data_IF_021784852089
#
_entry.id   IF_021784852089
#
_cell.length_a   1.000
_cell.length_b   1.000
_cell.length_c   1.000
_cell.angle_alpha   90.00
_cell.angle_beta   90.00
_cell.angle_gamma   90.00
#
_symmetry.space_group_name_H-M   'P 1'
#
loop_
_entity.id
_entity.type
_entity.pdbx_description
1 polymer ?
#
# COMPACT_ATOMS: atom_id res chain seq x y z
N UNK A 1 -2.66 4.55 11.05
CA UNK A 1 -1.94 4.47 9.63
C UNK A 1 -2.97 4.36 8.73
N UNK A 2 -2.91 4.82 7.54
CA UNK A 2 -3.82 5.12 6.28
C UNK A 2 -3.82 4.08 6.47
N UNK A 3 -3.57 2.77 6.14
CA UNK A 3 -3.69 1.61 5.41
C UNK A 3 -4.31 0.37 5.80
N UNK A 4 -5.00 -0.39 6.12
CA UNK A 4 -5.20 -1.54 7.02
C UNK A 4 -4.32 -2.55 6.09
N UNK A 5 -3.41 -3.18 6.35
CA UNK A 5 -2.75 -4.57 6.38
C UNK A 5 -2.01 -5.50 6.80
N UNK A 6 -2.16 -6.71 6.68
CA UNK A 6 -1.39 -8.09 7.67
C UNK A 6 -0.69 -7.51 8.54
N UNK A 7 -1.02 -8.29 9.68
CA UNK A 7 0.40 -8.30 10.84
C UNK A 7 1.51 -9.15 10.43
N UNK A 8 0.98 -10.32 9.54
CA UNK A 8 2.09 -11.21 9.74
C UNK A 8 3.37 -10.51 7.92
N UNK A 9 2.77 -9.25 7.60
CA UNK A 9 3.44 -8.65 6.60
C UNK A 9 4.43 -7.87 7.03
N UNK A 10 4.09 -6.98 8.54
CA UNK A 10 4.68 -5.58 9.11
C UNK A 10 5.57 -6.99 9.86
N UNK A 11 5.05 -7.27 10.16
CA UNK A 11 6.59 -8.44 11.30
C UNK A 11 7.24 -9.24 10.73
N UNK A 12 7.20 -9.57 9.48
CA UNK A 12 8.18 -10.36 8.65
C UNK A 12 9.41 -9.40 8.00
N UNK A 13 9.27 -8.21 7.99
CA UNK A 13 10.26 -7.42 7.27
C UNK A 13 10.53 -6.73 8.16
N UNK A 14 11.76 -5.89 8.23
CA UNK A 14 12.65 -4.76 9.03
C UNK A 14 11.64 -3.51 8.96
N UNK A 15 11.76 -2.60 9.83
CA UNK A 15 11.04 -0.94 9.85
C UNK A 15 12.00 -0.69 8.60
N UNK A 16 10.67 0.31 7.69
CA UNK A 16 11.03 1.25 7.00
C UNK A 16 11.02 0.25 5.35
N UNK A 17 11.05 -1.21 5.20
CA UNK A 17 11.06 -1.68 3.82
C UNK A 17 9.56 -1.20 2.88
N UNK A 18 9.46 -1.34 2.20
CA UNK A 18 9.20 -0.84 0.92
C UNK A 18 8.22 -1.62 0.60
N UNK A 19 6.87 -1.50 0.10
CA UNK A 19 6.11 -2.78 -0.54
C UNK A 19 4.71 -2.12 -1.37
N UNK A 20 4.61 -2.90 -2.48
CA UNK A 20 4.16 -2.47 -3.82
C UNK A 20 2.66 -3.30 -3.20
N UNK A 21 1.80 -2.60 -3.44
CA UNK A 21 0.42 -3.58 -2.47
C UNK A 21 -0.47 -3.22 -3.70
N UNK A 22 -1.57 -4.72 -3.60
CA UNK A 22 -3.01 -4.22 -3.97
C UNK A 22 -3.63 -3.62 -2.79
N UNK A 23 -4.65 -2.58 -3.29
CA UNK A 23 -5.61 -2.09 -2.28
C UNK A 23 -6.82 -2.05 -2.38
N UNK A 24 -8.00 -1.82 -1.76
CA UNK A 24 -9.48 -0.93 -2.62
C UNK A 24 -9.65 -0.48 -1.27
N UNK A 25 -10.65 0.65 -1.62
CA UNK A 25 -11.26 1.74 -0.49
C UNK A 25 -12.25 0.54 0.23
N UNK A 26 -12.31 0.71 1.48
CA UNK A 26 -13.13 -0.35 2.31
C UNK A 26 -13.71 0.86 3.48
N UNK A 27 -15.46 0.79 2.99
CA UNK A 27 -16.45 1.61 3.89
C UNK A 27 -16.80 1.26 5.20
N UNK A 28 -16.42 1.78 5.90
CA UNK A 28 -16.90 1.35 7.15
C UNK A 28 -17.62 2.24 8.38
N UNK A 29 -18.26 2.23 8.83
CA UNK A 29 -19.41 2.56 9.77
C UNK A 29 -18.72 4.02 10.41
N UNK A 30 -17.06 3.82 11.19
CA UNK A 30 -16.12 4.64 11.06
C UNK A 30 -15.73 5.81 10.03
N UNK A 31 -15.21 5.19 8.93
CA UNK A 31 -14.82 6.19 8.17
C UNK A 31 -14.25 4.92 6.99
N UNK A 32 -14.35 5.60 5.51
CA UNK A 32 -13.49 4.74 4.61
C UNK A 32 -11.62 5.02 4.69
N UNK A 33 -11.42 3.60 4.55
CA UNK A 33 -10.19 3.50 4.56
C UNK A 33 -9.72 2.64 3.65
N UNK A 34 -8.35 2.76 3.45
CA UNK A 34 -7.47 1.52 1.93
C UNK A 34 -7.25 0.54 3.30
N UNK A 35 -7.48 -0.36 2.31
CA UNK A 35 -7.72 -1.97 2.59
C UNK A 35 -6.82 -2.92 1.86
N UNK A 36 -5.57 -3.81 2.74
CA UNK A 36 -4.99 -4.39 1.59
C UNK A 36 -5.12 -5.89 2.15
N UNK A 37 -5.66 -6.77 1.69
CA UNK A 37 -5.94 -8.86 2.22
C UNK A 37 -4.71 -9.09 2.40
N UNK A 38 -4.63 -10.06 3.40
CA UNK A 38 -3.62 -10.82 3.85
C UNK A 38 -3.35 -12.07 2.71
N UNK A 39 -4.84 -12.09 2.07
CA UNK A 39 -4.22 -13.60 0.80
C UNK A 39 -3.64 -12.81 -0.84
N UNK A 40 -3.43 -11.33 -0.59
CA UNK A 40 -3.04 -10.73 -2.19
C UNK A 40 -1.24 -10.48 -1.81
N UNK A 41 -0.97 -10.97 -3.31
CA UNK A 41 0.63 -10.86 -3.15
C UNK A 41 0.82 -9.35 -3.19
N UNK A 42 1.76 -9.36 -2.36
CA UNK A 42 2.73 -8.26 -2.43
C UNK A 42 4.05 -7.99 -2.80
N UNK A 43 4.80 -7.03 -3.36
CA UNK A 43 6.24 -6.84 -3.80
C UNK A 43 6.90 -6.03 -2.49
N UNK A 44 7.95 -6.63 -2.21
CA UNK A 44 9.18 -5.91 -2.10
C UNK A 44 9.73 -4.96 -2.74
N UNK A 45 9.84 -4.04 -2.60
CA UNK A 45 10.66 -2.96 -3.59
C UNK A 45 11.79 -2.08 -3.03
N UNK A 46 12.74 -1.61 -3.91
CA UNK A 46 13.43 -0.66 -3.17
C UNK A 46 13.19 0.43 -3.17
N UNK A 47 13.56 1.60 -2.38
CA UNK A 47 12.92 2.93 -3.02
C UNK A 47 13.10 3.97 -4.21
N UNK A 48 14.32 3.50 -4.68
CA UNK A 48 14.25 3.66 -6.25
C UNK A 48 12.88 3.49 -7.13
N UNK A 49 12.68 2.30 -7.26
CA UNK A 49 11.78 1.27 -7.39
C UNK A 49 10.25 1.97 -7.63
N UNK A 50 10.10 2.52 -6.38
CA UNK A 50 9.15 3.05 -5.67
C UNK A 50 8.83 4.08 -5.92
N UNK A 51 9.48 5.02 -5.87
CA UNK A 51 9.76 6.39 -6.41
C UNK A 51 9.39 6.50 -8.04
N UNK A 52 10.53 5.81 -8.52
CA UNK A 52 9.70 5.19 -10.36
C UNK A 52 8.24 4.79 -10.53
N UNK A 53 7.83 4.06 -9.83
CA UNK A 53 6.47 3.83 -9.44
C UNK A 53 5.49 4.45 -9.44
N UNK A 54 5.62 5.55 -8.65
CA UNK A 54 4.81 7.02 -8.20
C UNK A 54 4.73 8.08 -8.86
N UNK A 55 6.47 7.76 -9.51
CA UNK A 55 6.47 9.62 -10.83
C UNK A 55 5.67 8.71 -12.11
N UNK A 56 5.79 7.42 -12.58
CA UNK A 56 4.65 6.74 -13.50
C UNK A 56 3.78 7.08 -13.47
N UNK A 57 3.58 6.66 -12.04
CA UNK A 57 1.32 6.78 -12.39
C UNK A 57 0.88 8.07 -11.32
N UNK A 58 2.03 9.47 -12.25
CA UNK A 58 0.70 10.76 -12.00
C UNK A 58 -0.49 10.19 -12.45
N UNK A 59 -1.50 10.00 -11.53
CA UNK A 59 -2.99 10.01 -12.00
C UNK A 59 -3.31 11.43 -11.75
N UNK A 60 -4.05 11.77 -12.70
CA UNK A 60 -4.97 12.76 -13.32
C UNK A 60 -5.61 13.91 -12.12
N UNK A 61 -4.49 15.04 -11.39
CA UNK A 61 -4.61 15.58 -10.68
C UNK A 61 -5.42 16.37 -11.90
N UNK A 62 -6.59 16.46 -12.71
CA UNK A 62 -7.41 17.25 -13.40
C UNK A 62 -8.43 18.10 -11.98
N UNK A 63 -7.95 18.74 -11.47
CA UNK A 63 -8.76 20.14 -11.33
C UNK A 63 -10.06 20.23 -12.23
#
# INVERSE_FOLDING_TARGET
>A
MKVECSASMRERHPIGTKFKVWAKIKDTVDAPHLYTSWQWKYEVVSYEDAQAFIRAKQWNTKT
#
